data_IF_950553663336
#
_entry.id   IF_950553663336
#
_cell.length_a   1.000
_cell.length_b   1.000
_cell.length_c   1.000
_cell.angle_alpha   90.00
_cell.angle_beta   90.00
_cell.angle_gamma   90.00
#
_symmetry.space_group_name_H-M   'P 1'
#
loop_
_entity.id
_entity.type
_entity.pdbx_description
1 polymer ?
#
# COMPACT_ATOMS: atom_id res chain seq x y z
N UNK A 1 3.38 3.20 6.45
CA UNK A 1 2.90 3.13 4.37
C UNK A 1 3.99 3.85 3.85
N UNK A 2 4.10 3.38 3.02
CA UNK A 2 5.09 4.14 2.13
C UNK A 2 4.51 4.80 0.88
N UNK A 3 4.24 6.17 1.31
CA UNK A 3 3.33 7.06 0.14
C UNK A 3 4.44 8.07 -0.49
N UNK A 4 5.36 8.47 0.00
CA UNK A 4 6.45 9.36 0.13
C UNK A 4 8.01 8.76 0.10
N UNK A 5 8.86 9.10 -0.75
CA UNK A 5 10.49 9.05 -0.67
C UNK A 5 10.55 8.36 1.09
N UNK A 6 11.35 7.76 1.47
CA UNK A 6 11.01 7.35 3.05
C UNK A 6 12.96 6.86 2.96
N UNK A 7 13.74 8.15 3.02
CA UNK A 7 15.68 7.05 3.06
C UNK A 7 15.85 6.58 4.57
N UNK A 8 14.80 7.01 5.73
CA UNK A 8 14.87 6.33 6.47
C UNK A 8 15.09 4.90 7.12
N UNK A 9 14.71 4.54 5.63
CA UNK A 9 14.32 2.89 5.73
C UNK A 9 15.05 1.92 4.78
N UNK A 10 16.01 2.71 4.37
CA UNK A 10 17.11 2.04 3.20
C UNK A 10 17.74 1.34 4.15
N UNK A 11 18.23 0.01 3.80
CA UNK A 11 19.52 -0.49 4.58
C UNK A 11 18.86 -1.34 5.76
N UNK A 12 17.57 -0.84 5.97
CA UNK A 12 16.72 -1.72 7.33
C UNK A 12 15.78 -2.67 6.61
N UNK A 13 15.29 -2.29 5.76
CA UNK A 13 13.76 -3.02 5.19
C UNK A 13 14.39 -3.47 3.61
N UNK A 14 13.86 -4.43 2.82
CA UNK A 14 14.13 -4.96 1.49
C UNK A 14 12.88 -4.69 0.89
N UNK A 15 12.85 -3.97 -0.24
CA UNK A 15 11.77 -3.49 -0.80
C UNK A 15 11.85 -4.73 -2.23
N UNK A 16 10.76 -5.44 -2.13
CA UNK A 16 10.10 -6.82 -3.08
C UNK A 16 9.42 -6.10 -4.25
N UNK A 17 8.67 -4.73 -4.42
CA UNK A 17 7.76 -4.88 -5.48
C UNK A 17 7.39 -3.96 -5.10
N UNK A 18 7.20 -2.77 -6.03
CA UNK A 18 6.18 -1.50 -6.24
C UNK A 18 4.97 -1.19 -6.84
N UNK A 19 3.79 -0.20 -6.52
CA UNK A 19 2.81 -0.05 -7.60
C UNK A 19 3.17 0.41 -8.64
N UNK A 20 2.50 -0.14 -9.54
CA UNK A 20 2.75 0.36 -11.13
C UNK A 20 1.24 0.87 -11.47
N UNK A 21 0.47 0.84 -11.27
CA UNK A 21 -0.56 1.20 -11.58
C UNK A 21 -1.86 0.97 -10.24
N UNK A 22 -2.80 1.89 -10.53
CA UNK A 22 -3.84 1.86 -9.29
C UNK A 22 -3.05 2.50 -8.31
N UNK A 23 -2.00 3.45 -7.96
CA UNK A 23 -2.08 5.01 -7.15
C UNK A 23 -3.09 5.29 -6.57
N UNK A 24 -3.97 5.88 -7.46
CA UNK A 24 -5.61 6.50 -7.09
C UNK A 24 -6.47 6.06 -6.18
N UNK A 25 -6.04 3.86 -5.84
CA UNK A 25 -6.72 3.50 -5.04
C UNK A 25 -6.04 3.54 -4.03
N UNK A 26 -4.68 3.52 -4.04
CA UNK A 26 -3.63 3.50 -2.77
C UNK A 26 -4.18 5.10 -1.59
N UNK A 27 -4.08 5.82 -2.70
CA UNK A 27 -4.52 7.23 -2.26
C UNK A 27 -6.01 7.12 -1.40
N UNK A 28 -7.22 6.50 -2.26
CA UNK A 28 -8.17 6.27 -1.47
C UNK A 28 -8.30 4.97 0.05
N UNK A 29 -7.34 4.44 -0.36
CA UNK A 29 -7.01 3.58 1.05
C UNK A 29 -6.78 4.53 2.56
N UNK A 30 -5.61 5.51 2.11
CA UNK A 30 -4.91 6.63 2.61
C UNK A 30 -5.89 7.24 3.30
N UNK A 31 -6.74 7.78 2.87
CA UNK A 31 -7.68 8.80 3.39
C UNK A 31 -9.27 7.98 4.26
N UNK A 32 -9.23 6.56 4.39
CA UNK A 32 -10.01 6.03 4.74
C UNK A 32 -9.70 6.72 6.96
N UNK A 33 -11.44 6.64 7.34
CA UNK A 33 -11.69 6.98 8.67
C UNK A 33 -10.92 5.90 9.37
N UNK A 34 -9.76 6.31 10.75
CA UNK A 34 -9.31 5.62 11.40
C UNK A 34 -9.48 5.45 12.65
N UNK A 35 -9.62 4.26 13.42
CA UNK A 35 -9.92 4.50 15.09
C UNK A 35 -8.04 4.46 15.61
N UNK A 36 -7.39 5.61 16.07
CA UNK A 36 -5.57 4.91 15.89
C UNK A 36 -5.06 4.80 14.56
N UNK A 37 -4.82 3.30 14.67
CA UNK A 37 -4.02 3.04 13.19
C UNK A 37 -5.02 1.94 12.43
N UNK A 38 -6.19 1.83 12.84
CA UNK A 38 -6.90 0.79 12.79
C UNK A 38 -8.56 1.39 11.89
N UNK A 39 -8.53 0.88 10.43
CA UNK A 39 -9.80 1.63 9.79
C UNK A 39 -11.42 1.24 10.03
N UNK A 40 -11.58 2.39 10.32
CA UNK A 40 -12.98 2.01 11.43
C UNK A 40 -13.88 1.32 10.71
N UNK A 41 -13.92 1.34 8.78
CA UNK A 41 -14.60 0.22 7.99
C UNK A 41 -13.16 -0.50 7.45
N UNK A 42 -13.30 -1.77 7.66
CA UNK A 42 -12.33 -2.26 7.16
C UNK A 42 -11.92 -2.96 5.43
N UNK A 43 -11.14 -1.88 5.02
CA UNK A 43 -10.50 -2.79 3.84
C UNK A 43 -9.51 -4.00 3.46
N UNK A 44 -10.77 -4.74 2.87
CA UNK A 44 -10.33 -6.19 2.50
C UNK A 44 -9.99 -6.37 1.00
N UNK A 45 -8.49 -7.45 0.82
CA UNK A 45 -8.29 -7.68 -0.16
C UNK A 45 -8.88 -9.10 -0.77
N UNK A 46 -10.18 -8.97 -1.33
CA UNK A 46 -10.48 -10.04 -1.71
C UNK A 46 -10.05 -10.93 -2.60
N UNK A 47 -9.49 -10.79 -3.50
CA UNK A 47 -8.89 -11.92 -4.31
C UNK A 47 -7.43 -11.09 -4.85
N UNK A 48 -6.34 -12.06 -5.53
CA UNK A 48 -4.70 -11.82 -5.70
C UNK A 48 -4.85 -12.82 -6.85
N UNK A 49 -4.36 -12.02 -8.21
CA UNK A 49 -3.77 -12.77 -9.19
C UNK A 49 -2.30 -12.46 -9.92
N UNK A 50 -1.42 -13.34 -9.51
CA UNK A 50 -0.20 -13.24 -10.14
C UNK A 50 -0.39 -13.79 -11.85
N UNK A 51 0.16 -12.07 -12.12
CA UNK A 51 -0.17 -12.06 -13.80
C UNK A 51 1.53 -11.89 -14.53
N UNK A 52 2.00 -13.06 -15.53
CA UNK A 52 3.04 -12.53 -15.88
C UNK A 52 3.05 -10.95 -16.52
N UNK A 53 4.02 -10.25 -16.05
CA UNK A 53 4.14 -8.48 -16.60
C UNK A 53 4.63 -9.14 -18.20
N UNK A 54 4.39 -8.85 -19.38
CA UNK A 54 5.30 -8.90 -20.52
C UNK A 54 6.03 -8.29 -20.57
#
# INVERSE_FOLDING_TARGET
MVLARTPVLDGKYTAFGKVVEGMEVVEKIEAVTVNGETPVKRVELKKVAVTKIP
#
